data_IF_868391469553
#
_entry.id   IF_868391469553
#
_cell.length_a   1.000
_cell.length_b   1.000
_cell.length_c   1.000
_cell.angle_alpha   90.00
_cell.angle_beta   90.00
_cell.angle_gamma   90.00
#
_symmetry.space_group_name_H-M   'P 1'
#
loop_
_entity.id
_entity.type
_entity.pdbx_description
1 polymer ?
#
# COMPACT_ATOMS: atom_id res chain seq x y z
N UNK A 1 -11.69 6.53 -13.22
CA UNK A 1 -9.94 6.45 -11.85
C UNK A 1 -9.47 5.20 -12.48
N UNK A 2 -8.30 5.11 -12.83
CA UNK A 2 -7.36 3.82 -12.68
C UNK A 2 -7.23 3.21 -11.60
N UNK A 3 -7.32 1.72 -11.33
CA UNK A 3 -6.95 1.18 -10.25
C UNK A 3 -6.08 0.04 -10.36
N UNK A 4 -5.22 0.02 -9.54
CA UNK A 4 -4.16 -1.43 -9.18
C UNK A 4 -4.22 -2.19 -7.68
N UNK A 5 -4.31 -3.17 -8.42
CA UNK A 5 -3.90 -3.75 -7.24
C UNK A 5 -2.52 -4.50 -7.06
N UNK A 6 -1.56 -4.10 -5.78
CA UNK A 6 -0.38 -4.81 -5.33
C UNK A 6 -0.42 -5.74 -4.25
N UNK A 7 0.13 -6.73 -5.10
CA UNK A 7 0.39 -8.22 -3.99
C UNK A 7 1.34 -8.73 -3.90
N UNK A 8 1.87 -9.03 -2.71
CA UNK A 8 3.30 -8.91 -1.74
C UNK A 8 3.58 -9.84 -1.02
N UNK A 9 4.73 -9.59 0.36
CA UNK A 9 4.81 -10.29 1.15
C UNK A 9 4.54 -9.15 2.30
N UNK A 10 3.06 -8.72 2.44
CA UNK A 10 3.00 -7.59 3.60
C UNK A 10 2.36 -7.75 4.37
N UNK A 11 2.56 -7.61 5.61
CA UNK A 11 1.50 -7.93 6.73
C UNK A 11 2.48 -8.93 7.78
N UNK A 12 3.63 -9.38 7.10
CA UNK A 12 4.05 -10.28 7.85
C UNK A 12 5.26 -9.89 9.05
N UNK A 13 5.17 -8.53 9.33
CA UNK A 13 6.67 -7.81 9.89
C UNK A 13 7.75 -7.85 9.58
N UNK A 14 8.02 -8.37 7.96
CA UNK A 14 9.38 -7.78 7.41
C UNK A 14 9.62 -6.11 7.14
N UNK A 15 10.15 -5.86 7.56
CA UNK A 15 10.53 -4.06 7.17
C UNK A 15 11.07 -3.64 6.17
N UNK A 16 11.75 -4.30 5.71
CA UNK A 16 12.50 -4.31 4.16
C UNK A 16 11.13 -4.37 2.84
N UNK A 17 10.37 -5.33 3.03
CA UNK A 17 8.99 -5.56 2.41
C UNK A 17 7.95 -4.32 2.52
N UNK A 18 8.10 -3.66 3.81
CA UNK A 18 6.89 -2.24 4.46
C UNK A 18 7.69 -1.05 3.69
N UNK A 19 9.11 -1.31 3.66
CA UNK A 19 9.66 -0.33 3.16
C UNK A 19 9.64 -0.08 1.86
N UNK A 20 10.09 -1.09 0.79
CA UNK A 20 9.58 -1.20 -0.50
C UNK A 20 8.11 -0.49 -0.73
N UNK A 21 7.09 -1.32 -0.20
CA UNK A 21 5.74 -0.96 -0.47
C UNK A 21 5.56 0.61 -0.46
N UNK A 22 6.30 1.15 0.36
CA UNK A 22 6.12 2.51 0.88
C UNK A 22 6.89 3.31 -0.34
N UNK A 23 7.98 2.83 -0.47
CA UNK A 23 8.49 3.39 -2.08
C UNK A 23 7.79 3.43 -3.05
N UNK A 24 7.26 2.40 -2.90
CA UNK A 24 5.97 2.73 -4.84
C UNK A 24 5.07 2.91 -4.53
N UNK A 25 4.40 3.13 -3.19
CA UNK A 25 3.20 3.95 -3.24
C UNK A 25 3.51 5.76 -3.57
N UNK A 26 4.85 5.92 -3.15
CA UNK A 26 5.09 7.36 -3.30
C UNK A 26 5.05 7.41 -4.92
N UNK A 27 6.32 6.71 -5.31
CA UNK A 27 6.35 7.24 -6.69
C UNK A 27 4.64 6.77 -7.47
N UNK A 28 3.94 6.02 -7.03
CA UNK A 28 2.53 5.59 -8.04
C UNK A 28 1.98 7.08 -7.40
N UNK A 29 1.88 7.48 -6.22
CA UNK A 29 1.57 9.03 -6.31
C UNK A 29 1.32 10.21 -7.35
N UNK A 30 2.67 10.18 -7.33
CA UNK A 30 2.78 11.58 -8.20
C UNK A 30 3.01 11.03 -9.65
N UNK A 31 3.12 9.82 -10.08
CA UNK A 31 3.09 9.44 -11.44
C UNK A 31 2.18 9.19 -11.93
N UNK A 32 0.65 9.01 -11.10
CA UNK A 32 -0.59 8.89 -11.34
C UNK A 32 -1.08 9.55 -10.43
N UNK A 33 -2.10 10.99 -10.86
CA UNK A 33 -3.00 11.53 -10.06
C UNK A 33 -4.48 10.71 -9.89
N UNK A 34 -4.91 10.56 -8.96
CA UNK A 34 -5.77 10.25 -8.68
C UNK A 34 -6.22 8.71 -9.07
N UNK A 35 -5.01 7.86 -9.15
CA UNK A 35 -4.75 6.49 -9.11
C UNK A 35 -5.83 5.70 -7.21
N UNK A 36 -6.57 4.69 -7.69
CA UNK A 36 -6.75 3.85 -6.24
C UNK A 36 -5.77 2.76 -6.12
N UNK A 37 -5.65 2.39 -4.94
CA UNK A 37 -4.43 1.23 -4.55
C UNK A 37 -4.72 0.84 -3.72
N UNK A 38 -4.81 -0.92 -3.77
CA UNK A 38 -5.55 -2.00 -3.17
C UNK A 38 -4.22 -2.42 -2.87
N UNK A 39 -4.08 -2.84 -1.25
CA UNK A 39 -2.52 -3.58 -0.85
C UNK A 39 -3.35 -5.11 -0.83
N UNK A 40 -2.85 -6.23 -1.29
CA UNK A 40 -3.52 -7.15 -0.01
C UNK A 40 -2.05 -7.37 0.90
N UNK A 41 -2.49 -7.77 2.12
CA UNK A 41 -1.63 -7.85 3.37
C UNK A 41 -2.37 -9.04 4.25
N UNK A 42 -1.82 -9.98 5.03
CA UNK A 42 -1.78 -10.54 5.88
C UNK A 42 -2.28 -9.90 7.31
N UNK A 43 -1.98 -8.82 7.43
CA UNK A 43 -1.95 -8.03 8.46
C UNK A 43 -2.35 -6.67 8.09
N UNK A 44 -3.29 -6.03 7.61
CA UNK A 44 -3.78 -4.90 6.93
C UNK A 44 -3.50 -3.71 7.87
N UNK A 45 -4.29 -3.94 9.10
CA UNK A 45 -3.63 -2.63 9.90
C UNK A 45 -2.14 -2.22 10.26
N UNK A 46 -1.46 -3.49 10.67
CA UNK A 46 -0.08 -3.26 10.55
C UNK A 46 0.48 -2.95 8.84
N UNK A 47 0.71 -3.24 8.32
CA UNK A 47 0.71 -2.60 6.69
C UNK A 47 0.44 -1.56 6.53
N UNK A 48 -1.09 -0.79 6.61
CA UNK A 48 -1.47 0.51 6.95
C UNK A 48 -0.46 1.36 7.84
N UNK A 49 -0.57 1.35 8.73
CA UNK A 49 0.51 2.36 9.78
C UNK A 49 1.81 1.82 9.53
N UNK A 50 2.41 0.75 8.94
CA UNK A 50 3.71 1.28 8.30
C UNK A 50 3.87 1.90 6.95
N UNK A 51 2.73 1.96 5.91
CA UNK A 51 2.70 2.39 4.79
C UNK A 51 2.02 4.37 4.90
N UNK A 52 1.37 4.63 6.19
CA UNK A 52 0.40 5.59 5.84
C UNK A 52 1.23 7.16 6.87
N UNK A 53 2.56 7.08 6.87
CA UNK A 53 3.33 8.29 6.69
C UNK A 53 2.82 9.28 5.05
N UNK A 54 1.91 8.39 4.51
CA UNK A 54 1.24 8.93 3.37
C UNK A 54 -0.60 8.77 3.42
N UNK A 55 -0.90 9.93 3.38
CA UNK A 55 -2.49 9.85 3.61
C UNK A 55 -2.88 9.46 2.27
N UNK A 56 -3.10 8.73 1.50
CA UNK A 56 -3.69 8.07 0.72
C UNK A 56 -5.50 8.19 0.74
N UNK A 57 -6.36 8.96 -0.19
CA UNK A 57 -7.67 8.37 -0.34
C UNK A 57 -7.95 7.47 -1.16
N UNK A 58 -8.32 6.99 -0.61
CA UNK A 58 -8.45 5.67 -1.64
C UNK A 58 -8.08 4.05 -1.21
N UNK A 59 -7.23 3.66 -0.05
CA UNK A 59 -6.58 2.80 0.04
C UNK A 59 -7.80 2.14 0.71
N UNK A 60 -7.98 0.78 0.37
CA UNK A 60 -9.25 -0.01 0.75
C UNK A 60 -8.48 -0.96 1.35
N UNK A 61 -8.01 -1.25 2.37
CA UNK A 61 -7.58 -2.54 2.98
C UNK A 61 -8.37 -3.87 2.92
N UNK A 62 -8.00 -4.97 2.08
CA UNK A 62 -8.56 -6.00 1.99
C UNK A 62 -7.68 -7.16 2.73
N UNK A 63 -8.36 -7.79 3.37
CA UNK A 63 -8.30 -8.65 4.37
C UNK A 63 -7.95 -10.12 2.94
N UNK A 64 -6.74 -10.95 3.07
CA UNK A 64 -7.10 -12.01 2.38
C UNK A 64 -6.31 -13.01 3.99
#
# INVERSE_FOLDING_TARGET
MPKVVISGYYGFHNSGDEAMLHAMLLALRDAVPGLEVTVLSKNPDYTARNSVFVPFPGITPCRC
#
